data_IF_196293500951
#
_entry.id   IF_196293500951
#
_cell.length_a   1.000
_cell.length_b   1.000
_cell.length_c   1.000
_cell.angle_alpha   90.00
_cell.angle_beta   90.00
_cell.angle_gamma   90.00
#
_symmetry.space_group_name_H-M   'P 1'
#
loop_
_entity.id
_entity.type
_entity.pdbx_description
1 polymer ?
#
# COMPACT_ATOMS: atom_id res chain seq x y z
N UNK A 1 -32.29 -2.51 16.39
CA UNK A 1 -30.75 -3.74 16.21
C UNK A 1 -30.00 -3.34 17.74
N UNK A 2 -29.17 -4.19 17.84
CA UNK A 2 -28.21 -3.68 18.86
C UNK A 2 -26.70 -3.08 17.83
N UNK A 3 -26.93 -1.90 17.86
CA UNK A 3 -25.69 -1.37 17.34
C UNK A 3 -24.35 -1.71 17.65
N UNK A 4 -23.93 -2.42 16.42
CA UNK A 4 -22.50 -3.23 16.51
C UNK A 4 -20.94 -2.26 16.57
N UNK A 5 -20.23 -2.55 17.52
CA UNK A 5 -19.43 -1.26 17.94
C UNK A 5 -17.80 -1.91 17.96
N UNK A 6 -17.17 -1.59 17.25
CA UNK A 6 -15.61 -1.96 17.07
C UNK A 6 -14.92 -0.23 18.06
N UNK A 7 -13.17 -0.87 18.23
CA UNK A 7 -12.42 -0.16 18.50
C UNK A 7 -11.24 0.20 18.04
N UNK A 8 -10.42 1.53 17.80
CA UNK A 8 -9.37 1.70 17.61
C UNK A 8 -8.45 2.19 18.65
N UNK A 9 -7.33 1.85 19.34
CA UNK A 9 -6.70 2.26 20.58
C UNK A 9 -7.52 2.63 21.29
N UNK A 10 -7.91 1.21 21.78
CA UNK A 10 -9.28 1.38 22.99
C UNK A 10 -9.86 2.13 23.10
N UNK A 11 -10.26 2.92 21.79
CA UNK A 11 -11.01 4.17 22.23
C UNK A 11 -12.62 2.90 21.43
N UNK A 12 -13.80 3.57 21.87
CA UNK A 12 -15.15 2.66 21.33
C UNK A 12 -15.67 3.59 20.51
N UNK A 13 -16.23 2.97 18.94
CA UNK A 13 -16.80 3.40 18.33
C UNK A 13 -18.13 2.59 18.15
N UNK A 14 -19.44 3.47 17.32
CA UNK A 14 -20.45 2.85 17.02
C UNK A 14 -20.57 2.81 15.46
N UNK A 15 -21.31 1.34 15.04
CA UNK A 15 -21.63 1.59 13.49
C UNK A 15 -22.55 2.32 13.41
N UNK A 16 -22.62 3.31 12.02
CA UNK A 16 -23.30 4.48 11.73
C UNK A 16 -24.57 3.07 10.78
N UNK A 17 -25.28 3.77 10.28
CA UNK A 17 -26.50 3.39 9.30
C UNK A 17 -25.96 2.77 8.12
N UNK A 18 -24.95 3.12 7.64
CA UNK A 18 -24.47 2.32 6.41
C UNK A 18 -22.90 2.06 6.85
N UNK A 19 -22.59 1.21 6.20
CA UNK A 19 -20.60 1.09 6.22
C UNK A 19 -19.98 2.31 5.78
N UNK A 20 -20.31 2.58 4.47
CA UNK A 20 -19.90 4.08 3.97
C UNK A 20 -19.66 5.04 5.13
N UNK A 21 -20.66 5.24 5.72
CA UNK A 21 -20.77 6.23 7.04
C UNK A 21 -19.55 5.56 8.07
N UNK A 22 -19.48 4.66 8.36
CA UNK A 22 -18.86 4.30 9.31
C UNK A 22 -17.58 4.06 8.47
N UNK A 23 -17.37 3.45 7.52
CA UNK A 23 -15.50 3.78 6.71
C UNK A 23 -14.93 5.45 7.04
N UNK A 24 -16.13 6.40 6.64
CA UNK A 24 -15.73 7.87 6.45
C UNK A 24 -15.45 8.43 8.04
N UNK A 25 -16.24 7.97 8.41
CA UNK A 25 -15.85 8.42 10.51
C UNK A 25 -14.70 7.76 11.10
N UNK A 26 -14.76 6.48 10.70
CA UNK A 26 -12.83 5.88 10.33
C UNK A 26 -11.80 6.50 10.04
N UNK A 27 -11.79 6.49 8.70
CA UNK A 27 -11.10 7.37 8.32
C UNK A 27 -10.62 8.77 8.93
N UNK A 28 -11.98 9.77 9.24
CA UNK A 28 -11.75 10.95 9.85
C UNK A 28 -10.94 10.52 11.10
N UNK A 29 -11.15 9.74 11.80
CA UNK A 29 -10.51 9.29 13.15
C UNK A 29 -9.16 8.90 12.88
N UNK A 30 -9.07 8.53 12.28
CA UNK A 30 -7.19 8.16 11.26
C UNK A 30 -6.72 8.78 11.33
N UNK A 31 -7.05 9.87 10.54
CA UNK A 31 -6.61 11.20 9.76
C UNK A 31 -6.12 12.06 11.22
N UNK A 32 -7.29 11.82 12.33
CA UNK A 32 -6.93 13.16 13.24
C UNK A 32 -5.49 12.48 14.20
N UNK A 33 -5.31 11.26 14.08
CA UNK A 33 -4.59 10.46 15.53
C UNK A 33 -3.34 10.17 13.88
N UNK A 34 -3.41 10.61 13.14
CA UNK A 34 -2.10 10.12 12.24
C UNK A 34 -1.68 8.59 12.30
N UNK A 35 -2.79 8.09 11.62
CA UNK A 35 -2.76 6.34 11.80
C UNK A 35 -3.16 5.48 10.90
N UNK A 36 -2.73 4.56 10.66
CA UNK A 36 -3.60 3.83 9.67
C UNK A 36 -4.04 2.37 10.18
N UNK A 37 -4.76 1.76 9.66
CA UNK A 37 -5.35 0.28 9.80
C UNK A 37 -4.32 -0.95 9.60
N UNK A 38 -3.77 -1.52 10.25
CA UNK A 38 -2.86 -2.55 9.67
C UNK A 38 -3.50 -3.89 10.12
N UNK A 39 -3.40 -5.43 9.13
CA UNK A 39 -3.55 -6.37 9.83
C UNK A 39 -2.54 -7.06 10.81
N UNK A 40 -2.60 -8.55 11.14
CA UNK A 40 -1.49 -8.71 12.10
C UNK A 40 -0.23 -8.56 11.79
N UNK A 41 0.44 -8.70 10.45
CA UNK A 41 1.43 -8.78 10.29
C UNK A 41 2.00 -7.31 9.50
N UNK A 42 1.40 -5.78 9.59
CA UNK A 42 1.77 -4.85 10.35
C UNK A 42 1.43 -4.32 8.61
N UNK A 43 0.89 -5.09 7.64
CA UNK A 43 0.28 -4.54 6.00
C UNK A 43 -1.10 -4.01 6.30
N UNK A 44 -0.69 -2.38 5.57
CA UNK A 44 -2.23 -1.61 5.33
C UNK A 44 -3.58 -2.61 4.74
N UNK A 45 -4.71 -2.21 5.67
CA UNK A 45 -6.17 -2.62 4.87
C UNK A 45 -6.40 -2.04 3.98
N UNK A 46 -7.00 -2.03 2.93
CA UNK A 46 -8.03 -1.43 1.71
C UNK A 46 -9.00 -1.29 2.72
N UNK A 47 -10.10 -0.16 1.92
CA UNK A 47 -11.68 0.00 2.00
C UNK A 47 -12.33 -1.20 2.34
N UNK A 48 -12.28 -2.14 1.00
CA UNK A 48 -12.97 -3.32 1.55
C UNK A 48 -12.47 -3.95 2.44
N UNK A 49 -11.14 -4.25 2.70
CA UNK A 49 -11.12 -5.35 3.68
C UNK A 49 -11.04 -4.80 5.12
N UNK A 50 -11.58 -3.43 5.33
CA UNK A 50 -12.38 -2.92 6.61
C UNK A 50 -13.61 -3.17 6.45
N UNK A 51 -13.97 -2.82 5.28
CA UNK A 51 -15.77 -3.09 5.47
C UNK A 51 -16.12 -4.94 5.54
N UNK A 52 -15.23 -5.52 5.47
CA UNK A 52 -15.84 -7.23 5.61
C UNK A 52 -15.68 -7.29 6.74
N UNK A 53 -14.22 -6.82 7.64
CA UNK A 53 -14.20 -7.29 9.13
C UNK A 53 -15.30 -6.83 9.78
N UNK A 54 -15.69 -5.11 9.73
CA UNK A 54 -16.86 -4.98 10.26
C UNK A 54 -17.86 -5.55 10.06
N UNK A 55 -18.51 -5.97 9.09
CA UNK A 55 -19.48 -7.08 8.80
C UNK A 55 -19.59 -8.42 9.66
N UNK A 56 -18.62 -9.15 9.39
CA UNK A 56 -18.14 -10.38 10.10
C UNK A 56 -18.18 -10.27 11.51
N UNK A 57 -17.68 -9.32 11.93
CA UNK A 57 -17.45 -8.98 13.82
C UNK A 57 -18.48 -8.29 14.65
N UNK A 58 -18.65 -8.49 15.44
CA UNK A 58 -19.44 -8.10 16.58
C UNK A 58 -17.88 -7.49 17.82
N UNK A 59 -17.62 -5.93 18.29
CA UNK A 59 -16.57 -5.97 18.99
C UNK A 59 -15.12 -6.45 18.10
N UNK A 60 -15.03 -5.55 17.37
CA UNK A 60 -13.91 -6.19 16.23
C UNK A 60 -12.82 -4.81 17.62
N UNK A 61 -11.53 -5.25 17.63
CA UNK A 61 -10.30 -4.57 17.76
C UNK A 61 -9.48 -4.54 16.13
N UNK A 62 -9.38 -2.95 16.25
CA UNK A 62 -8.17 -2.92 14.73
C UNK A 62 -6.69 -2.76 15.24
N UNK A 63 -5.65 -3.07 14.66
CA UNK A 63 -4.78 -2.59 15.58
C UNK A 63 -4.23 -1.65 14.36
N UNK A 64 -3.66 -0.74 15.15
CA UNK A 64 -3.11 0.38 14.03
C UNK A 64 -1.53 0.86 14.21
N UNK A 65 -1.23 1.75 13.38
CA UNK A 65 0.23 2.15 13.20
C UNK A 65 0.40 3.48 12.98
N UNK A 66 1.10 4.10 13.67
CA UNK A 66 1.18 5.50 13.78
C UNK A 66 2.17 5.78 11.97
N UNK A 67 1.35 6.41 11.29
CA UNK A 67 1.85 7.24 9.67
C UNK A 67 2.70 7.18 9.81
N UNK A 68 4.11 7.85 10.78
CA UNK A 68 5.11 8.26 10.76
C UNK A 68 6.31 7.40 10.49
N UNK A 69 5.66 6.35 11.47
CA UNK A 69 6.84 4.81 11.25
C UNK A 69 6.56 4.38 10.33
N UNK A 70 5.08 4.05 9.57
CA UNK A 70 4.86 3.48 8.68
C UNK A 70 5.20 4.43 7.25
N UNK A 71 5.67 5.71 7.65
CA UNK A 71 6.30 6.15 6.23
C UNK A 71 7.24 5.87 5.58
N UNK A 72 8.33 5.94 7.57
CA UNK A 72 9.79 5.68 7.62
C UNK A 72 10.13 4.10 6.52
N UNK A 73 9.19 3.30 7.18
CA UNK A 73 9.15 2.11 6.62
C UNK A 73 8.99 2.04 5.10
N UNK A 74 7.84 2.30 4.82
CA UNK A 74 7.73 1.83 3.52
C UNK A 74 8.18 2.70 2.76
N UNK A 75 8.87 4.22 3.00
CA UNK A 75 9.81 4.73 2.07
C UNK A 75 11.18 4.15 1.97
N UNK A 76 11.95 3.33 3.14
CA UNK A 76 13.04 2.66 3.12
C UNK A 76 12.37 0.98 2.22
N UNK A 77 11.20 0.62 2.41
CA UNK A 77 11.09 -0.70 1.60
C UNK A 77 10.96 -0.38 0.18
N UNK A 78 10.48 0.89 0.15
CA UNK A 78 10.10 1.01 -1.53
C UNK A 78 11.92 1.39 -2.12
N UNK A 79 12.62 2.38 -1.36
CA UNK A 79 14.22 2.32 -1.50
C UNK A 79 15.42 0.83 -2.12
N UNK A 80 14.82 0.21 -0.89
CA UNK A 80 15.18 -0.96 -0.75
C UNK A 80 15.21 -1.90 -2.11
N UNK A 81 13.77 -2.43 -1.88
CA UNK A 81 13.45 -3.02 -3.28
C UNK A 81 13.56 -2.41 -4.70
N UNK A 82 13.53 -1.27 -5.11
CA UNK A 82 13.62 -0.46 -6.32
C UNK A 82 15.33 -0.92 -6.30
N UNK A 83 16.28 -0.90 -5.53
CA UNK A 83 17.70 -0.71 -5.43
C UNK A 83 17.89 -2.27 -6.04
N UNK A 84 17.82 -3.22 -4.71
CA UNK A 84 17.69 -4.90 -5.19
C UNK A 84 16.99 -5.56 -6.32
N UNK A 85 15.55 -4.94 -7.00
CA UNK A 85 15.24 -5.14 -8.41
C UNK A 85 16.25 -4.60 -9.32
N UNK A 86 16.44 -3.70 -9.09
CA UNK A 86 17.52 -3.14 -10.36
C UNK A 86 18.62 -4.09 -10.22
N UNK A 87 19.36 -4.01 -9.09
CA UNK A 87 20.43 -5.10 -8.57
C UNK A 87 20.48 -6.74 -9.40
N UNK A 88 19.34 -6.85 -9.57
CA UNK A 88 18.50 -8.44 -9.82
C UNK A 88 18.69 -8.69 -11.42
N UNK A 89 18.02 -7.25 -11.51
CA UNK A 89 17.90 -7.11 -13.27
C UNK A 89 19.21 -7.21 -14.47
N UNK A 90 20.11 -6.55 -13.73
CA UNK A 90 21.62 -6.08 -13.66
C UNK A 90 22.17 -7.05 -13.59
N UNK A 91 21.96 -7.96 -12.75
CA UNK A 91 22.85 -9.53 -12.76
C UNK A 91 22.46 -10.71 -13.89
N UNK A 92 21.43 -10.51 -14.73
CA UNK A 92 20.33 -11.62 -15.34
C UNK A 92 21.13 -12.22 -16.19
N UNK A 93 22.37 -12.60 -16.14
CA UNK A 93 23.23 -13.74 -16.78
C UNK A 93 23.35 -14.63 -15.71
N UNK A 94 22.56 -15.10 -14.52
CA UNK A 94 23.06 -15.92 -13.44
C UNK A 94 22.08 -16.14 -12.64
N UNK A 95 20.49 -15.53 -12.80
CA UNK A 95 19.10 -16.49 -12.95
C UNK A 95 18.24 -16.75 -13.09
N UNK A 96 16.90 -17.55 -12.83
CA UNK A 96 16.17 -18.53 -13.30
C UNK A 96 14.84 -16.71 -13.97
N UNK A 97 13.96 -17.49 -14.62
CA UNK A 97 12.84 -17.02 -14.73
C UNK A 97 12.59 -16.90 -13.58
N UNK A 98 12.33 -18.32 -12.51
CA UNK A 98 11.42 -18.44 -11.31
C UNK A 98 11.70 -17.51 -10.79
N UNK A 99 13.00 -17.55 -10.41
CA UNK A 99 13.87 -15.92 -9.58
C UNK A 99 13.33 -14.56 -9.36
N UNK A 100 13.02 -14.35 -11.34
CA UNK A 100 12.88 -13.02 -11.76
C UNK A 100 11.96 -12.65 -11.22
N UNK A 101 10.27 -13.40 -11.36
CA UNK A 101 9.02 -13.40 -11.38
C UNK A 101 8.40 -13.22 -9.39
N UNK A 102 9.47 -14.22 -8.86
CA UNK A 102 9.17 -14.30 -7.82
C UNK A 102 9.71 -12.40 -7.27
N UNK A 103 11.05 -12.42 -7.56
CA UNK A 103 11.43 -10.55 -6.86
C UNK A 103 10.81 -9.61 -7.69
N UNK A 104 9.47 -9.77 -8.64
CA UNK A 104 8.83 -9.05 -9.16
C UNK A 104 7.76 -8.84 -8.73
N UNK A 105 7.29 -10.47 -7.96
CA UNK A 105 6.21 -9.91 -7.02
C UNK A 105 6.24 -9.53 -5.66
N UNK A 106 7.50 -9.72 -4.94
CA UNK A 106 7.99 -9.19 -4.34
C UNK A 106 7.51 -7.54 -4.52
N UNK A 107 8.09 -6.83 -5.02
CA UNK A 107 8.36 -5.64 -5.75
C UNK A 107 6.35 -5.08 -5.48
N UNK A 108 5.83 -6.11 -6.42
CA UNK A 108 4.28 -5.52 -6.78
C UNK A 108 3.74 -5.32 -5.49
N UNK A 109 3.93 -6.48 -4.81
CA UNK A 109 3.33 -6.29 -2.91
C UNK A 109 3.43 -5.31 -2.18
N UNK A 110 4.69 -4.26 -2.07
CA UNK A 110 5.08 -3.19 -2.00
C UNK A 110 4.51 -2.04 -2.66
N UNK A 111 4.32 -2.09 -3.94
CA UNK A 111 3.43 -0.95 -4.99
C UNK A 111 1.78 -1.00 -4.55
N UNK A 112 1.47 -1.87 -3.62
CA UNK A 112 -0.06 -2.29 -3.76
C UNK A 112 0.08 -1.32 -2.23
N UNK A 113 0.72 -1.96 -0.98
CA UNK A 113 0.91 -1.55 0.28
C UNK A 113 0.82 0.23 0.27
N UNK A 114 1.45 0.95 -0.78
CA UNK A 114 1.84 2.41 -1.28
C UNK A 114 0.50 2.49 -1.77
N UNK A 115 -0.14 2.07 -2.53
CA UNK A 115 -1.94 2.25 -2.77
C UNK A 115 -2.92 2.72 -2.04
N UNK A 116 -2.62 1.87 -1.33
CA UNK A 116 -3.95 1.57 0.30
C UNK A 116 -3.20 3.26 0.91
N UNK A 117 -1.86 3.26 1.26
CA UNK A 117 -1.69 4.06 2.15
C UNK A 117 -2.34 5.60 1.37
N UNK A 118 -2.03 6.00 0.01
CA UNK A 118 -2.20 6.66 -1.00
C UNK A 118 -3.85 7.18 -0.82
N UNK A 119 -4.99 5.98 -0.86
CA UNK A 119 -6.10 6.11 -0.65
C UNK A 119 -6.72 6.89 0.90
N UNK A 120 -5.75 6.24 2.07
CA UNK A 120 -6.18 6.13 3.07
C UNK A 120 -6.21 8.22 3.33
N UNK A 121 -5.34 8.68 2.70
CA UNK A 121 -4.88 10.05 3.00
C UNK A 121 -5.52 11.09 1.65
N UNK A 122 -6.43 9.97 0.49
CA UNK A 122 -6.66 10.69 -0.43
C UNK A 122 -5.74 11.54 -1.52
N UNK A 123 -4.79 11.14 -1.48
CA UNK A 123 -3.76 11.66 -2.73
C UNK A 123 -4.03 11.44 -4.14
N UNK A 124 -4.62 10.06 -4.28
CA UNK A 124 -5.36 9.43 -5.75
C UNK A 124 -3.91 9.80 -6.47
N UNK A 125 -2.71 9.68 -6.02
CA UNK A 125 -1.46 9.48 -7.15
C UNK A 125 -0.85 7.80 -7.72
N UNK A 126 -1.37 6.94 -6.36
CA UNK A 126 -0.73 5.77 -7.08
C UNK A 126 -2.46 5.35 -6.81
N UNK A 127 -2.61 4.46 -8.68
CA UNK A 127 -3.57 3.51 -8.90
C UNK A 127 -3.17 1.95 -8.84
N UNK A 128 -4.52 1.41 -7.68
CA UNK A 128 -4.04 0.18 -7.82
C UNK A 128 -4.07 -0.57 -8.79
N UNK A 129 -5.39 -0.42 -9.52
CA UNK A 129 -6.13 -1.16 -10.77
C UNK A 129 -4.40 -0.79 -11.73
N UNK A 130 -3.82 0.49 -11.90
CA UNK A 130 -3.03 0.84 -12.70
C UNK A 130 -1.33 -0.22 -12.28
N UNK A 131 -1.55 -0.28 -11.02
CA UNK A 131 -0.66 -1.41 -10.93
C UNK A 131 -0.82 -2.81 -11.20
N UNK A 132 -1.27 -2.91 -10.96
CA UNK A 132 -2.08 -4.49 -10.94
C UNK A 132 -1.92 -4.76 -12.38
N UNK A 133 -2.81 -4.09 -13.57
CA UNK A 133 -2.05 -3.78 -15.26
C UNK A 133 -0.93 -4.04 -15.41
N UNK A 134 -0.19 -3.28 -14.79
CA UNK A 134 1.62 -3.22 -15.11
C UNK A 134 2.10 -4.51 -14.86
N UNK A 135 1.76 -4.66 -13.69
CA UNK A 135 2.71 -6.06 -13.16
C UNK A 135 2.22 -7.12 -14.05
N UNK A 136 1.09 -7.43 -14.39
CA UNK A 136 0.55 -8.18 -15.33
C UNK A 136 1.26 -8.13 -16.71
N UNK A 137 1.37 -6.87 -17.06
CA UNK A 137 2.14 -6.78 -18.39
C UNK A 137 4.13 -6.93 -18.31
N UNK A 138 4.13 -6.96 -17.16
CA UNK A 138 6.18 -7.19 -17.04
C UNK A 138 5.62 -8.72 -16.66
N UNK A 139 4.87 -9.03 -15.86
CA UNK A 139 4.61 -10.59 -15.74
C UNK A 139 4.89 -11.61 -17.14
N UNK A 140 4.45 -10.82 -17.89
CA UNK A 140 4.01 -11.20 -19.48
C UNK A 140 5.51 -11.60 -20.39
N UNK A 141 6.10 -10.66 -20.22
CA UNK A 141 7.19 -10.12 -20.56
C UNK A 141 8.11 -11.10 -20.29
N UNK A 142 8.06 -11.39 -18.82
CA UNK A 142 9.09 -12.31 -17.96
C UNK A 142 9.30 -14.10 -18.73
N UNK A 143 8.08 -13.64 -19.03
CA UNK A 143 7.63 -15.31 -19.52
C UNK A 143 7.90 -15.16 -21.04
N UNK A 144 7.97 -13.94 -21.60
CA UNK A 144 8.31 -14.13 -23.22
C UNK A 144 9.54 -13.83 -23.44
N UNK A 145 10.79 -13.98 -22.39
CA UNK A 145 11.96 -13.69 -22.14
C UNK A 145 12.28 -11.92 -23.17
N UNK A 146 11.61 -11.02 -22.92
CA UNK A 146 11.42 -10.00 -23.13
C UNK A 146 11.92 -8.87 -21.88
N UNK A 147 13.23 -9.15 -21.46
CA UNK A 147 13.89 -8.39 -19.90
C UNK A 147 13.93 -7.06 -20.54
N UNK A 148 13.94 -6.52 -21.99
CA UNK A 148 14.12 -5.04 -22.57
C UNK A 148 12.87 -4.29 -22.12
N UNK A 149 11.68 -4.95 -22.44
CA UNK A 149 10.73 -4.52 -21.91
C UNK A 149 10.09 -4.47 -20.38
N UNK A 150 10.63 -5.51 -19.97
CA UNK A 150 10.62 -5.56 -18.39
C UNK A 150 11.29 -4.40 -17.59
N UNK A 151 12.70 -3.85 -18.08
CA UNK A 151 13.28 -3.08 -17.37
C UNK A 151 12.77 -1.75 -17.89
N UNK A 152 11.88 -1.35 -19.29
CA UNK A 152 10.98 -0.28 -19.14
C UNK A 152 10.07 0.04 -18.68
N UNK A 153 9.16 -1.18 -18.49
CA UNK A 153 8.06 -1.40 -17.41
C UNK A 153 8.47 -0.76 -15.82
N UNK A 154 9.23 -1.60 -15.21
CA UNK A 154 10.21 -0.85 -14.29
C UNK A 154 10.74 0.41 -14.02
N UNK A 155 11.03 1.21 -14.96
CA UNK A 155 12.02 2.67 -15.31
C UNK A 155 10.49 3.22 -15.01
N UNK A 156 8.95 2.68 -15.77
CA UNK A 156 8.31 3.70 -15.92
C UNK A 156 7.36 3.68 -14.13
N UNK A 157 7.44 2.52 -13.86
CA UNK A 157 6.54 2.81 -12.53
C UNK A 157 7.34 3.18 -11.08
N UNK A 158 8.34 3.72 -11.59
CA UNK A 158 9.43 4.01 -11.06
C UNK A 158 10.02 5.55 -11.11
N UNK A 159 10.11 6.36 -12.01
CA UNK A 159 10.28 7.61 -12.14
C UNK A 159 9.41 8.84 -11.84
N UNK A 160 7.94 7.98 -12.10
CA UNK A 160 6.91 9.40 -12.51
C UNK A 160 6.12 9.47 -11.19
N UNK A 161 5.95 7.84 -10.83
CA UNK A 161 4.56 7.96 -9.94
C UNK A 161 5.09 7.49 -7.98
N UNK A 162 6.56 7.12 -7.90
CA UNK A 162 6.53 7.31 -6.77
C UNK A 162 7.61 8.42 -6.05
N UNK A 163 8.21 9.19 -7.24
CA UNK A 163 8.77 10.48 -7.03
C UNK A 163 7.75 11.62 -6.79
N UNK A 164 6.81 11.51 -7.51
CA UNK A 164 6.11 12.47 -7.11
C UNK A 164 5.24 12.00 -5.64
N UNK A 165 4.60 10.53 -5.43
CA UNK A 165 4.04 10.83 -4.11
C UNK A 165 4.99 10.57 -2.67
N UNK A 166 6.50 10.25 -3.20
CA UNK A 166 7.51 10.66 -2.02
C UNK A 166 7.71 12.28 -1.53
N UNK A 167 8.07 13.10 -2.81
CA UNK A 167 7.87 14.81 -2.92
C UNK A 167 6.87 15.07 -1.97
N UNK A 168 5.51 14.56 -2.06
CA UNK A 168 4.24 15.15 -1.55
C UNK A 168 3.74 14.52 0.12
N UNK A 169 4.63 13.31 0.35
CA UNK A 169 4.89 12.66 1.96
C UNK A 169 5.94 13.49 2.40
N UNK A 170 6.91 14.09 1.66
CA UNK A 170 7.77 15.30 2.41
C UNK A 170 7.32 16.30 2.37
N UNK A 171 6.38 16.69 1.53
CA UNK A 171 5.76 18.59 1.39
C UNK A 171 4.98 18.08 3.24
N UNK A 172 4.24 17.23 3.40
CA UNK A 172 4.03 16.76 4.75
C UNK A 172 4.53 17.10 5.91
N UNK A 173 5.93 17.01 5.76
CA UNK A 173 7.06 17.62 6.70
C UNK A 173 7.19 18.84 6.66
N UNK A 174 6.66 19.21 5.51
CA UNK A 174 7.08 20.57 5.62
C UNK A 174 5.84 21.51 6.07
N UNK A 175 4.85 20.82 6.50
CA UNK A 175 3.75 21.45 7.32
C UNK A 175 3.77 21.82 8.98
N UNK A 176 4.72 21.81 9.50
CA UNK A 176 5.04 22.58 10.45
C UNK A 176 6.00 23.54 10.72
N UNK A 177 5.14 24.45 10.54
CA UNK A 177 4.88 26.35 11.50
C UNK A 177 3.96 26.33 12.05
#
# INVERSE_FOLDING_TARGET
>A
MKKMTYYINEEKFNQKESLQETYQDLVLYLNQISSIIVNNTGIPLDEIEIKDLLVQNNNLIFETKLIKDHEQEVLQNVHQFSKELLLTIESLNLKSIEDILSAFSELSATLLELSNVDSYFNFNKINKTNIELTVRQAEQKIVENDYSSVVEIIELIYSEWIEDFIEELETRKGIIQ
#
